data_IF_962812321004
#
_entry.id   IF_962812321004
#
_cell.length_a   1.000
_cell.length_b   1.000
_cell.length_c   1.000
_cell.angle_alpha   90.00
_cell.angle_beta   90.00
_cell.angle_gamma   90.00
#
_symmetry.space_group_name_H-M   'P 1'
#
loop_
_entity.id
_entity.type
_entity.pdbx_description
1 polymer ?
#
# COMPACT_ATOMS: atom_id res chain seq x y z
N UNK A 1 -4.00 2.46 -4.78
CA UNK A 1 -3.94 2.68 -5.59
C UNK A 1 -2.32 3.24 -6.19
N UNK A 2 -2.14 1.67 -6.84
CA UNK A 2 -1.01 2.05 -8.25
C UNK A 2 -0.68 2.73 -9.69
N UNK A 3 0.13 4.22 -9.74
CA UNK A 3 -0.36 4.77 -11.23
C UNK A 3 0.22 3.76 -12.04
N UNK A 4 -0.26 3.61 -13.38
CA UNK A 4 0.08 3.47 -14.11
C UNK A 4 -0.21 4.24 -15.32
N UNK A 5 0.51 4.28 -16.04
CA UNK A 5 0.23 4.87 -17.89
C UNK A 5 -0.64 4.62 -18.44
N UNK A 6 -1.08 2.83 -18.47
CA UNK A 6 -2.54 2.52 -19.08
C UNK A 6 -2.68 1.34 -18.26
N UNK A 7 -3.89 1.16 -17.92
CA UNK A 7 -4.82 0.28 -17.07
C UNK A 7 -5.33 -1.22 -17.96
N UNK A 8 -5.16 -0.93 -19.19
CA UNK A 8 -5.36 -2.26 -20.04
C UNK A 8 -4.15 -3.04 -20.17
N UNK A 9 -3.15 -2.35 -20.46
CA UNK A 9 -1.35 -2.88 -20.92
C UNK A 9 -1.03 -3.79 -19.09
N UNK A 10 -1.23 -2.73 -18.24
CA UNK A 10 -1.32 -3.02 -17.05
C UNK A 10 -2.00 -4.19 -16.37
N UNK A 11 -3.24 -4.46 -16.77
CA UNK A 11 -4.09 -5.69 -16.57
C UNK A 11 -3.64 -6.59 -16.94
N UNK A 12 -3.53 -6.05 -18.68
CA UNK A 12 -2.77 -7.44 -19.15
C UNK A 12 -1.58 -8.37 -18.69
N UNK A 13 -0.57 -7.38 -18.54
CA UNK A 13 0.88 -8.13 -18.02
C UNK A 13 1.06 -8.53 -16.51
N UNK A 14 -0.13 -8.08 -15.81
CA UNK A 14 -0.27 -8.64 -14.12
C UNK A 14 -1.39 -10.12 -14.37
N UNK A 15 -2.30 -9.89 -15.45
CA UNK A 15 -3.21 -11.19 -15.71
C UNK A 15 -1.75 -12.23 -15.78
N UNK A 16 -1.64 -11.58 -17.33
CA UNK A 16 -0.20 -12.98 -17.76
C UNK A 16 1.04 -13.07 -17.08
N UNK A 17 1.12 -12.53 -15.29
CA UNK A 17 2.46 -12.93 -14.63
C UNK A 17 1.70 -13.23 -13.54
N UNK A 18 0.14 -14.24 -13.23
CA UNK A 18 -0.42 -14.67 -12.85
C UNK A 18 -1.47 -14.16 -11.70
N UNK A 19 -1.48 -12.96 -11.55
CA UNK A 19 -2.90 -11.89 -10.93
C UNK A 19 -3.77 -12.26 -11.21
N UNK A 20 -5.24 -11.20 -10.88
CA UNK A 20 -6.00 -11.88 -10.71
C UNK A 20 -7.17 -10.30 -11.47
N UNK A 21 -8.30 -10.36 -12.01
CA UNK A 21 -8.61 -9.27 -12.54
C UNK A 21 -9.87 -9.42 -11.66
N UNK A 22 -10.45 -8.63 -10.19
CA UNK A 22 -11.46 -8.78 -9.52
C UNK A 22 -12.49 -7.53 -10.04
N UNK A 23 -12.17 -6.59 -10.84
CA UNK A 23 -13.33 -5.46 -11.55
C UNK A 23 -12.39 -4.78 -12.67
N UNK A 24 -13.06 -5.36 -13.81
CA UNK A 24 -12.26 -4.79 -14.92
C UNK A 24 -13.04 -3.38 -14.94
N UNK A 25 -11.49 -2.95 -16.04
CA UNK A 25 -11.57 -1.44 -16.23
C UNK A 25 -12.51 -0.56 -16.13
N UNK A 26 -12.60 0.63 -15.18
CA UNK A 26 -13.86 1.45 -15.40
C UNK A 26 -13.54 2.84 -15.53
N UNK A 27 -14.33 3.92 -16.25
CA UNK A 27 -13.78 5.44 -16.48
C UNK A 27 -14.56 6.03 -15.10
N UNK A 28 -14.04 6.84 -14.51
CA UNK A 28 -14.36 7.46 -13.89
C UNK A 28 -14.01 9.40 -14.24
N UNK A 29 -14.58 10.34 -13.55
CA UNK A 29 -14.17 11.78 -14.39
C UNK A 29 -12.32 12.18 -13.40
N UNK A 30 -12.18 11.34 -12.34
CA UNK A 30 -10.86 11.55 -12.03
C UNK A 30 -9.68 10.49 -13.18
N UNK A 31 -10.32 9.46 -13.60
CA UNK A 31 -8.98 8.79 -14.39
C UNK A 31 -9.69 7.40 -15.03
N UNK A 32 -9.03 6.43 -15.53
CA UNK A 32 -9.85 4.76 -15.19
C UNK A 32 -8.79 4.35 -14.72
N UNK A 33 -9.52 3.03 -14.11
CA UNK A 33 -9.02 2.31 -12.82
C UNK A 33 -9.22 0.96 -12.73
N UNK A 34 -8.67 -0.47 -12.44
CA UNK A 34 -9.32 -1.56 -12.44
C UNK A 34 -9.33 -2.33 -10.93
N UNK A 35 -9.45 -2.88 -10.51
CA UNK A 35 -9.48 -3.63 -9.26
C UNK A 35 -8.24 -5.27 -9.87
N UNK A 36 -7.09 -5.22 -8.99
CA UNK A 36 -6.78 -6.60 -9.51
C UNK A 36 -5.98 -6.93 -8.34
N UNK A 37 -5.34 -8.26 -8.25
CA UNK A 37 -4.54 -9.14 -7.30
C UNK A 37 -3.54 -9.25 -8.02
N UNK A 38 -2.02 -9.29 -7.23
CA UNK A 38 -0.97 -10.23 -7.23
C UNK A 38 -1.17 -11.49 -7.33
N UNK A 39 0.13 -12.59 -7.85
CA UNK A 39 -0.18 -13.95 -8.00
C UNK A 39 -0.65 -14.43 -6.44
N UNK A 40 -0.32 -13.93 -5.31
CA UNK A 40 -0.15 -14.21 -3.90
C UNK A 40 -1.74 -13.82 -3.34
N UNK A 41 -2.95 -13.37 -4.19
CA UNK A 41 -4.29 -12.73 -3.80
C UNK A 41 -4.07 -11.00 -3.03
N UNK A 42 -2.97 -10.43 -2.78
CA UNK A 42 -3.35 -9.44 -2.56
C UNK A 42 -4.26 -8.40 -3.33
N UNK A 43 -5.65 -7.35 -2.76
CA UNK A 43 -5.73 -6.62 -3.76
C UNK A 43 -5.20 -5.28 -3.72
N UNK A 44 -5.18 -4.77 -5.23
CA UNK A 44 -5.42 -3.40 -5.09
C UNK A 44 -5.72 -3.13 -6.20
N UNK A 45 -5.57 -1.36 -6.41
CA UNK A 45 -6.08 -1.08 -7.73
C UNK A 45 -4.88 -0.44 -8.27
N UNK A 46 -5.14 -0.68 -10.31
CA UNK A 46 -4.53 0.14 -10.81
C UNK A 46 -5.11 1.28 -11.25
N UNK A 47 -4.27 2.41 -11.40
CA UNK A 47 -5.22 3.60 -11.88
C UNK A 47 -4.41 4.45 -12.63
N UNK A 48 -4.77 4.53 -14.15
CA UNK A 48 -4.20 5.85 -14.80
C UNK A 48 -5.30 7.09 -14.50
N UNK A 49 -4.84 8.27 -13.50
CA UNK A 49 -5.52 9.72 -12.91
C UNK A 49 -5.70 10.31 -14.27
N UNK A 50 -6.53 11.17 -14.58
CA UNK A 50 -6.84 12.68 -14.81
C UNK A 50 -6.48 13.97 -14.18
N UNK A 51 -5.71 14.59 -14.37
CA UNK A 51 -5.40 15.74 -13.32
C UNK A 51 -6.81 16.58 -13.71
N UNK A 52 -6.82 17.60 -12.86
CA UNK A 52 -7.42 18.82 -12.96
C UNK A 52 -7.78 19.50 -14.00
N UNK A 53 -8.79 20.35 -14.72
CA UNK A 53 -8.44 20.92 -15.86
C UNK A 53 -7.89 22.07 -15.57
N UNK A 54 -7.76 22.70 -14.25
CA UNK A 54 -7.45 23.80 -13.94
C UNK A 54 -5.95 23.69 -13.39
N UNK A 55 -5.55 22.31 -13.20
CA UNK A 55 -4.24 22.14 -13.27
C UNK A 55 -3.32 20.81 -13.43
N UNK A 56 -3.39 20.97 -14.80
CA UNK A 56 -2.95 19.66 -15.69
C UNK A 56 -1.66 19.18 -15.76
N UNK A 57 -0.85 19.75 -14.58
CA UNK A 57 0.35 19.27 -14.09
C UNK A 57 0.55 19.10 -12.52
N UNK A 58 -0.57 19.04 -12.19
CA UNK A 58 -0.58 19.16 -10.38
C UNK A 58 0.14 17.09 -10.09
N UNK A 59 0.54 17.30 -9.61
CA UNK A 59 1.17 15.69 -8.77
C UNK A 59 -0.07 15.66 -8.04
N UNK A 60 0.51 13.99 -7.29
CA UNK A 60 -0.32 13.68 -6.17
C UNK A 60 0.17 13.80 -5.52
N UNK A 61 -0.41 14.64 -3.95
CA UNK A 61 0.00 14.94 -2.87
C UNK A 61 -0.78 13.61 -1.77
N UNK A 62 -1.23 12.52 -2.15
CA UNK A 62 -1.81 11.34 -1.34
C UNK A 62 -1.24 10.91 -0.39
N UNK A 63 0.33 10.66 -0.81
CA UNK A 63 1.27 10.28 0.28
C UNK A 63 2.24 11.46 0.39
N UNK A 64 2.64 11.52 1.91
CA UNK A 64 3.44 12.00 2.63
C UNK A 64 4.32 11.18 3.94
N UNK A 65 5.38 11.65 3.53
CA UNK A 65 6.36 11.22 5.18
C UNK A 65 6.12 11.71 6.41
N UNK A 66 5.70 13.15 5.89
CA UNK A 66 5.80 14.29 7.12
C UNK A 66 3.98 14.52 7.24
N UNK A 67 3.15 15.17 6.25
CA UNK A 67 2.18 15.70 6.61
C UNK A 67 1.24 15.04 7.12
N UNK A 68 0.45 15.33 8.29
CA UNK A 68 -0.85 14.69 8.53
C UNK A 68 -2.07 14.61 7.64
N UNK A 69 -2.54 13.22 7.90
CA UNK A 69 -4.12 13.58 7.07
C UNK A 69 -3.56 12.87 5.79
N UNK A 70 -2.07 12.51 5.47
CA UNK A 70 -1.78 11.79 4.18
C UNK A 70 -1.39 10.18 4.61
N UNK A 71 -1.18 9.38 3.27
CA UNK A 71 -0.82 8.04 3.72
C UNK A 71 1.04 8.32 3.74
N UNK A 72 1.12 7.83 4.90
CA UNK A 72 2.72 7.89 5.64
C UNK A 72 2.80 6.77 5.02
N UNK A 73 2.65 5.01 4.88
CA UNK A 73 3.23 3.90 5.14
C UNK A 73 2.20 3.18 4.07
N UNK A 74 2.59 2.42 3.50
CA UNK A 74 1.81 1.33 2.91
C UNK A 74 2.95 -0.28 2.99
N UNK A 75 2.00 -1.25 3.89
CA UNK A 75 2.62 -2.36 4.42
C UNK A 75 1.92 -3.66 3.78
N UNK A 76 2.76 -4.31 2.95
CA UNK A 76 2.09 -5.70 2.46
C UNK A 76 3.00 -7.23 3.15
N UNK A 77 1.70 -7.48 4.02
CA UNK A 77 1.57 -9.13 4.71
C UNK A 77 1.73 -10.12 3.07
N UNK A 78 2.82 -10.93 3.32
CA UNK A 78 2.35 -11.74 1.88
C UNK A 78 3.20 -12.91 2.61
N UNK A 79 2.46 -14.30 1.96
CA UNK A 79 3.35 -15.51 1.97
C UNK A 79 3.90 -15.83 1.12
N UNK A 80 4.57 -15.26 0.17
CA UNK A 80 5.83 -15.23 -0.26
C UNK A 80 6.29 -13.92 -0.99
N UNK A 81 7.40 -13.78 0.16
CA UNK A 81 8.29 -12.49 -0.06
C UNK A 81 9.03 -12.31 -1.39
N UNK A 82 9.78 -13.61 -1.85
CA UNK A 82 10.45 -13.41 -2.82
C UNK A 82 9.89 -12.76 -4.24
N UNK A 83 8.64 -13.89 -4.56
CA UNK A 83 7.74 -13.64 -5.60
C UNK A 83 6.63 -12.33 -5.34
N UNK A 84 6.52 -11.65 -4.24
CA UNK A 84 6.00 -10.65 -4.14
C UNK A 84 6.71 -9.48 -4.58
N UNK A 85 8.01 -9.60 -3.97
CA UNK A 85 9.06 -8.70 -4.86
C UNK A 85 9.74 -8.22 -5.68
N UNK A 86 9.47 -9.79 -6.24
CA UNK A 86 9.72 -9.57 -7.84
C UNK A 86 8.87 -9.26 -8.75
N UNK A 87 7.35 -9.39 -8.43
CA UNK A 87 5.82 -8.91 -9.23
C UNK A 87 6.28 -7.85 -8.82
N UNK A 88 6.09 -6.94 -7.79
CA UNK A 88 6.07 -5.63 -7.75
C UNK A 88 7.09 -4.71 -7.97
N UNK A 89 8.18 -5.28 -8.61
CA UNK A 89 10.04 -4.33 -8.90
C UNK A 89 9.37 -4.20 -10.23
N UNK A 90 8.80 -5.54 -11.37
CA UNK A 90 8.63 -6.00 -12.55
C UNK A 90 7.44 -5.00 -13.00
N UNK A 91 6.37 -4.54 -12.32
CA UNK A 91 5.23 -4.06 -12.64
C UNK A 91 5.29 -2.67 -12.48
N UNK A 92 5.83 -2.26 -10.94
CA UNK A 92 5.96 -0.87 -10.76
C UNK A 92 6.93 -0.40 -10.39
N UNK A 93 8.22 -0.66 -10.35
CA UNK A 93 9.16 -0.14 -10.18
C UNK A 93 9.99 -0.01 -8.96
N UNK A 94 9.27 -1.11 -7.95
CA UNK A 94 9.64 -1.09 -6.53
C UNK A 94 10.84 -1.58 -6.42
N UNK A 95 12.30 -1.15 -5.91
CA UNK A 95 13.35 -1.41 -5.49
C UNK A 95 13.30 -1.91 -3.97
N UNK A 96 13.49 -2.94 -3.77
CA UNK A 96 13.93 -3.36 -2.26
C UNK A 96 15.47 -3.90 -1.77
N UNK A 97 16.06 -1.86 -1.66
CA UNK A 97 17.71 -2.56 -1.03
C UNK A 97 18.27 -2.08 0.28
N UNK A 98 17.06 -2.28 1.20
CA UNK A 98 17.04 -2.12 2.16
C UNK A 98 16.02 -2.94 3.61
N UNK A 99 16.56 -3.74 4.59
CA UNK A 99 15.75 -4.44 4.99
C UNK A 99 15.97 -4.42 6.69
N UNK A 100 14.81 -4.68 7.07
CA UNK A 100 14.87 -4.59 8.54
C UNK A 100 14.84 -6.19 9.32
N UNK A 101 15.87 -6.95 9.74
CA UNK A 101 15.29 -8.06 10.43
C UNK A 101 14.88 -8.35 11.91
N UNK A 102 13.69 -9.23 11.12
CA UNK A 102 12.79 -9.03 12.80
C UNK A 102 12.29 -10.83 13.01
N UNK A 103 14.01 -10.80 13.36
CA UNK A 103 14.57 -12.81 13.75
C UNK A 103 13.00 -13.33 13.21
N UNK A 104 12.79 -14.21 13.55
CA UNK A 104 11.64 -15.28 13.44
C UNK A 104 10.23 -15.25 12.51
N UNK A 105 10.38 -13.70 12.42
CA UNK A 105 9.36 -13.24 11.69
C UNK A 105 9.76 -12.72 9.95
N UNK A 106 10.62 -13.08 10.13
CA UNK A 106 11.59 -13.25 8.74
C UNK A 106 11.89 -11.63 8.29
N UNK A 107 12.41 -10.76 7.38
CA UNK A 107 12.53 -9.77 6.62
C UNK A 107 11.45 -8.61 6.37
N UNK A 108 11.65 -7.51 6.95
CA UNK A 108 10.96 -6.42 6.75
C UNK A 108 11.39 -5.36 5.58
N UNK A 109 11.41 -5.92 4.35
CA UNK A 109 11.14 -5.26 3.50
C UNK A 109 11.13 -3.59 3.08
N UNK A 110 12.34 -2.82 2.90
CA UNK A 110 11.35 -1.48 2.39
C UNK A 110 11.32 -1.20 0.90
N UNK A 111 10.00 -0.70 0.95
CA UNK A 111 9.95 -0.28 -0.57
C UNK A 111 10.68 1.18 -0.60
N UNK A 112 11.52 1.06 -1.93
CA UNK A 112 12.17 2.27 -2.46
C UNK A 112 11.39 2.59 -3.59
N UNK A 113 11.17 3.76 -4.44
CA UNK A 113 10.38 4.03 -5.36
C UNK A 113 10.98 5.88 -5.59
N UNK A 114 11.88 6.33 -6.91
CA UNK A 114 12.27 7.28 -6.91
C UNK A 114 12.95 7.98 -6.30
N UNK A 115 13.73 7.20 -5.38
CA UNK A 115 14.45 7.65 -4.18
C UNK A 115 13.89 8.24 -2.60
N UNK A 116 11.91 7.54 -2.66
CA UNK A 116 11.64 7.48 -1.29
C UNK A 116 11.11 6.66 -1.25
N UNK A 117 11.44 6.19 0.24
CA UNK A 117 10.60 5.05 1.03
C UNK A 117 8.75 5.18 1.06
N UNK A 118 8.36 4.27 0.32
CA UNK A 118 7.12 4.69 0.29
C UNK A 118 6.76 3.31 1.47
N UNK A 119 6.89 2.51 2.14
CA UNK A 119 6.53 1.36 2.85
C UNK A 119 7.53 -0.06 3.10
N UNK A 120 6.65 -0.99 3.18
CA UNK A 120 7.38 -2.21 3.38
C UNK A 120 6.96 -3.33 2.98
N UNK A 121 7.42 -4.64 2.31
CA UNK A 121 7.10 -6.03 2.37
C UNK A 121 7.44 -6.57 3.25
N UNK A 122 6.80 -7.65 4.07
CA UNK A 122 7.20 -8.72 4.97
C UNK A 122 6.36 -10.14 5.05
N UNK A 123 6.99 -11.00 5.21
CA UNK A 123 6.16 -11.95 5.64
C UNK A 123 4.81 -12.12 6.29
N UNK A 124 4.10 -12.53 5.67
CA UNK A 124 2.57 -12.65 6.41
C UNK A 124 2.64 -13.66 7.68
N UNK A 125 2.46 -12.78 8.72
CA UNK A 125 2.74 -13.49 10.42
C UNK A 125 1.14 -14.87 10.50
N UNK A 126 -0.05 -14.04 9.95
CA UNK A 126 -1.26 -14.54 10.30
C UNK A 126 -1.87 -14.90 9.15
N UNK A 127 -1.84 -16.40 8.57
CA UNK A 127 -2.24 -17.02 7.36
C UNK A 127 -3.46 -17.32 7.60
N UNK A 128 -4.56 -16.78 8.50
CA UNK A 128 -6.12 -17.26 9.03
C UNK A 128 -6.79 -16.12 8.19
N UNK A 129 -5.99 -15.11 7.37
CA UNK A 129 -6.55 -14.19 6.30
C UNK A 129 -6.33 -14.06 4.96
N UNK A 130 -6.46 -13.39 4.24
CA UNK A 130 -5.57 -13.09 2.56
C UNK A 130 -4.34 -12.06 2.81
N UNK A 131 -3.76 -12.44 2.11
CA UNK A 131 -2.44 -11.32 2.25
C UNK A 131 -3.02 -9.86 1.72
N UNK A 132 -3.07 -8.69 2.11
CA UNK A 132 -3.39 -7.37 2.20
C UNK A 132 -2.16 -6.65 2.28
N UNK A 133 -2.13 -5.27 1.34
CA UNK A 133 -2.29 -4.02 1.97
C UNK A 133 -2.58 -3.43 2.72
N UNK A 134 -2.09 -2.74 3.86
CA UNK A 134 -2.30 -1.59 5.16
C UNK A 134 -1.97 -0.59 4.81
N UNK A 135 -2.69 0.63 4.81
CA UNK A 135 -2.07 2.22 4.36
C UNK A 135 -1.84 2.49 6.15
N UNK A 136 -0.99 3.24 6.23
CA UNK A 136 -1.16 4.29 7.33
C UNK A 136 -1.25 5.60 6.92
N UNK A 137 -2.09 6.34 7.48
CA UNK A 137 -2.23 7.60 7.47
C UNK A 137 -1.86 8.10 8.70
N UNK A 138 -1.09 9.16 8.28
CA UNK A 138 -0.06 10.32 9.18
C UNK A 138 -1.15 11.08 10.42
N UNK A 139 -0.98 11.13 11.61
CA UNK A 139 -1.88 11.87 12.43
C UNK A 139 -0.71 12.68 13.16
N UNK A 140 -1.47 13.61 13.92
CA UNK A 140 -0.51 14.08 14.87
C UNK A 140 -0.36 13.82 16.72
N UNK A 141 -1.37 12.44 16.62
CA UNK A 141 -1.50 11.84 18.13
C UNK A 141 -1.66 10.70 17.41
N UNK A 142 -1.77 9.27 17.53
CA UNK A 142 -2.10 8.05 17.42
C UNK A 142 -3.08 8.00 18.80
N UNK A 143 -2.93 8.00 19.81
CA UNK A 143 -3.35 8.36 20.91
C UNK A 143 -4.56 9.15 20.80
N UNK A 144 -4.67 10.05 20.29
CA UNK A 144 -5.58 11.29 20.14
C UNK A 144 -6.53 10.48 19.11
N UNK A 145 -5.94 10.06 17.82
CA UNK A 145 -6.49 9.00 16.77
C UNK A 145 -7.31 7.83 17.11
N UNK A 146 -6.84 7.08 18.23
CA UNK A 146 -7.18 5.93 19.06
C UNK A 146 -9.41 6.56 19.75
N UNK A 147 -8.83 7.64 20.28
CA UNK A 147 -10.19 8.24 21.20
C UNK A 147 -11.48 8.23 19.86
N UNK A 148 -10.79 9.29 18.88
CA UNK A 148 -11.87 9.32 17.95
C UNK A 148 -12.43 8.16 17.17
N UNK A 149 -11.39 7.54 16.79
CA UNK A 149 -11.67 6.01 15.93
C UNK A 149 -13.18 5.34 17.08
N UNK A 150 -12.91 5.15 18.50
CA UNK A 150 -13.87 4.51 19.28
C UNK A 150 -15.12 5.26 19.44
N UNK A 151 -14.85 6.65 19.65
CA UNK A 151 -15.72 7.94 19.84
C UNK A 151 -17.12 7.80 18.36
N UNK A 152 -16.44 7.31 17.10
CA UNK A 152 -17.52 7.55 15.79
C UNK A 152 -17.15 5.66 15.59
N UNK A 153 -16.94 5.09 16.52
CA UNK A 153 -17.70 3.72 16.49
C UNK A 153 -17.02 2.79 15.30
N UNK A 154 -15.61 2.93 15.15
CA UNK A 154 -14.52 2.14 15.14
C UNK A 154 -13.82 1.06 16.41
N UNK A 155 -13.12 0.64 15.74
CA UNK A 155 -12.61 -0.67 16.29
C UNK A 155 -11.40 -0.86 16.52
N UNK A 156 -10.79 -0.52 17.84
CA UNK A 156 -9.37 -0.46 17.71
C UNK A 156 -8.99 -1.75 17.67
N UNK A 157 -7.94 -2.40 16.80
CA UNK A 157 -7.62 -3.79 16.49
C UNK A 157 -6.53 -4.17 17.53
N UNK A 158 -5.19 -2.65 17.70
CA UNK A 158 -3.91 -3.06 17.75
C UNK A 158 -3.49 -1.57 18.57
N UNK A 159 -3.07 -1.54 19.15
CA UNK A 159 -1.98 -0.42 19.92
C UNK A 159 -2.32 0.77 20.73
N UNK A 160 -2.00 2.17 21.09
CA UNK A 160 -1.27 2.52 20.61
C UNK A 160 0.20 1.94 21.19
N UNK A 161 1.12 1.68 20.15
CA UNK A 161 2.42 0.64 20.53
C UNK A 161 3.30 1.77 19.64
N UNK A 162 4.79 1.73 20.31
CA UNK A 162 5.85 2.32 19.43
C UNK A 162 6.37 1.07 18.01
N UNK A 163 6.66 1.55 17.21
CA UNK A 163 7.54 0.93 15.93
C UNK A 163 9.09 1.43 16.50
N UNK A 164 10.06 -0.20 15.08
CA UNK A 164 11.54 1.01 15.57
C UNK A 164 11.51 2.08 14.22
N UNK A 165 12.20 2.74 14.81
CA UNK A 165 11.83 4.66 14.00
C UNK A 165 11.29 5.36 15.41
N UNK A 166 10.30 4.81 16.23
CA UNK A 166 10.05 5.77 17.41
C UNK A 166 8.25 6.59 17.12
N UNK A 167 8.20 5.88 15.67
CA UNK A 167 6.76 6.26 15.29
C UNK A 167 5.45 5.53 16.36
N UNK A 168 3.97 6.08 16.65
CA UNK A 168 3.85 5.10 17.32
C UNK A 168 2.45 4.98 16.19
N UNK A 169 1.71 3.82 16.59
CA UNK A 169 0.95 2.94 15.49
C UNK A 169 -0.38 2.54 15.97
N UNK A 170 -1.41 2.99 15.78
CA UNK A 170 -3.09 2.43 15.79
C UNK A 170 -3.05 1.67 14.62
N UNK A 171 -3.85 0.22 14.81
CA UNK A 171 -4.57 -0.57 13.78
C UNK A 171 -6.28 -0.40 14.48
N UNK A 172 -6.67 0.23 12.94
CA UNK A 172 -8.21 0.06 13.49
C UNK A 172 -9.05 -0.54 12.06
N UNK A 173 -10.09 -0.45 12.91
CA UNK A 173 -11.51 -1.37 11.54
C UNK A 173 -12.64 -0.35 11.61
#
# INVERSE_FOLDING_TARGET
YLHVSDVDEAVAAIAADGGRVLMPKMGLPVGTMALVTDPQGAPFYVMTPVPPPDQPDAASDVFSPSEPQHVRWNELGTPDLAAAKSFYARHFGFEFNNAMPMGPAGDYCFIDHHGQVLGAIMPQQDMSHPPLWLAYFGVTSATAAKAEIEANGGRVLQGPHQVPGGDWVVVAV
#
